data_IF_681601842162
#
_entry.id   IF_681601842162
#
_cell.length_a   1.000
_cell.length_b   1.000
_cell.length_c   1.000
_cell.angle_alpha   90.00
_cell.angle_beta   90.00
_cell.angle_gamma   90.00
#
_symmetry.space_group_name_H-M   'P 1'
#
loop_
_entity.id
_entity.type
_entity.pdbx_description
1 polymer ?
#
# COMPACT_ATOMS: atom_id res chain seq x y z
N UNK A 1 25.80 -5.21 19.37
CA UNK A 1 25.89 -4.03 18.42
C UNK A 1 24.59 -3.84 18.09
N UNK A 2 23.75 -2.94 18.05
CA UNK A 2 22.56 -3.20 17.34
C UNK A 2 22.53 -3.48 16.03
N UNK A 3 21.94 -4.60 14.94
CA UNK A 3 21.75 -4.83 13.56
C UNK A 3 20.94 -3.54 13.00
N UNK A 4 20.77 -2.64 13.46
CA UNK A 4 19.58 -2.17 12.29
C UNK A 4 19.73 -2.03 10.80
N UNK A 5 18.80 -1.91 10.26
CA UNK A 5 18.30 -2.72 8.40
C UNK A 5 18.78 -1.47 8.12
N UNK A 6 19.74 -1.87 6.95
CA UNK A 6 20.20 -0.81 6.21
C UNK A 6 19.92 -1.42 4.65
N UNK A 7 19.90 -0.35 3.67
CA UNK A 7 19.82 -0.69 2.43
C UNK A 7 20.61 -1.60 1.43
N UNK A 8 22.01 -1.88 2.41
CA UNK A 8 23.09 -3.07 2.04
C UNK A 8 22.02 -4.56 2.51
N UNK A 9 21.40 -4.83 3.48
CA UNK A 9 20.59 -5.88 3.72
C UNK A 9 20.14 -6.88 2.94
N UNK A 10 19.72 -6.01 1.69
CA UNK A 10 18.57 -6.61 0.53
C UNK A 10 19.74 -7.85 0.10
N UNK A 11 20.99 -7.48 -0.51
CA UNK A 11 21.72 -7.94 -0.97
C UNK A 11 23.02 -8.81 0.04
N UNK A 12 23.10 -8.81 0.99
CA UNK A 12 23.75 -8.92 1.97
C UNK A 12 23.46 -10.54 2.42
N UNK A 13 24.65 -11.55 1.85
CA UNK A 13 24.22 -13.40 3.13
C UNK A 13 24.03 -13.41 4.72
N UNK A 14 24.59 -11.98 5.61
CA UNK A 14 24.06 -12.75 6.36
C UNK A 14 22.69 -12.13 7.00
N UNK A 15 22.08 -11.38 6.14
CA UNK A 15 20.34 -11.21 6.42
C UNK A 15 19.88 -11.96 7.22
N UNK A 16 19.31 -13.30 6.71
CA UNK A 16 18.86 -14.30 7.50
C UNK A 16 19.29 -14.09 9.12
N UNK A 17 20.47 -14.41 9.36
CA UNK A 17 20.99 -14.32 10.50
C UNK A 17 20.79 -12.48 11.42
N UNK A 18 20.66 -11.78 11.11
CA UNK A 18 20.33 -10.46 11.34
C UNK A 18 19.11 -9.99 11.79
N UNK A 19 18.01 -10.93 10.70
CA UNK A 19 16.42 -10.58 11.20
C UNK A 19 16.48 -11.83 12.32
N UNK A 20 16.58 -13.07 12.37
CA UNK A 20 16.85 -13.80 13.51
C UNK A 20 16.89 -13.44 14.42
N UNK A 21 17.94 -12.34 14.53
CA UNK A 21 18.28 -11.85 16.05
C UNK A 21 17.44 -10.58 15.85
N UNK A 22 16.98 -9.72 14.99
CA UNK A 22 16.10 -8.59 15.21
C UNK A 22 15.01 -8.61 15.73
N UNK A 23 14.67 -10.35 15.52
CA UNK A 23 12.69 -11.16 16.04
C UNK A 23 13.46 -11.84 17.39
N UNK A 24 14.46 -12.06 17.66
CA UNK A 24 14.75 -12.81 19.11
C UNK A 24 14.99 -11.20 20.35
N UNK A 25 15.72 -10.17 19.79
CA UNK A 25 15.41 -9.37 20.36
C UNK A 25 14.25 -8.09 20.59
N UNK A 26 13.64 -8.69 19.46
CA UNK A 26 12.07 -7.92 19.91
C UNK A 26 12.78 -6.15 19.37
N UNK A 27 13.28 -6.20 18.40
CA UNK A 27 13.60 -4.68 17.58
C UNK A 27 12.43 -3.91 17.65
N UNK A 28 12.54 -2.98 17.58
CA UNK A 28 11.42 -1.83 16.77
C UNK A 28 11.55 -1.49 15.73
N UNK A 29 12.81 -2.05 14.58
CA UNK A 29 12.52 -1.76 12.95
C UNK A 29 11.33 -2.69 12.77
N UNK A 30 11.21 -3.70 13.08
CA UNK A 30 10.17 -5.21 12.91
C UNK A 30 8.85 -4.56 12.75
N UNK A 31 8.55 -3.70 13.84
CA UNK A 31 7.14 -2.62 13.63
C UNK A 31 6.49 -2.03 12.48
N UNK A 32 5.33 -2.61 11.67
CA UNK A 32 5.11 -2.18 10.69
C UNK A 32 5.43 -0.81 10.31
N UNK A 33 5.89 -0.03 9.26
CA UNK A 33 5.81 1.21 8.73
C UNK A 33 6.22 1.80 10.16
N UNK A 34 7.17 1.49 10.74
CA UNK A 34 7.79 2.77 11.77
C UNK A 34 9.11 3.35 11.24
N UNK A 35 9.52 4.57 11.21
CA UNK A 35 10.76 5.40 10.63
C UNK A 35 11.90 5.12 11.66
N UNK A 36 13.04 5.76 11.16
CA UNK A 36 14.10 5.13 12.08
C UNK A 36 14.32 6.59 12.91
N UNK A 37 13.86 7.35 12.29
CA UNK A 37 13.80 8.82 13.12
C UNK A 37 12.52 8.43 14.38
N UNK A 38 11.22 7.66 14.32
CA UNK A 38 10.52 7.36 15.40
C UNK A 38 10.76 6.42 15.88
N UNK A 39 11.52 5.28 15.84
CA UNK A 39 12.25 4.17 16.28
C UNK A 39 13.66 4.74 17.74
N UNK A 40 14.47 5.93 16.88
CA UNK A 40 15.16 6.37 17.81
C UNK A 40 14.80 7.59 19.04
N UNK A 41 13.26 8.11 18.34
CA UNK A 41 12.66 8.93 19.73
C UNK A 41 12.31 8.40 20.71
N UNK A 42 11.43 6.45 20.51
CA UNK A 42 11.30 6.00 21.19
C UNK A 42 12.37 5.52 22.13
N UNK A 43 13.21 5.04 21.39
CA UNK A 43 14.17 4.23 22.30
C UNK A 43 15.13 5.27 23.09
N UNK A 44 15.32 6.92 22.89
CA UNK A 44 15.37 7.33 23.78
C UNK A 44 14.60 7.98 25.14
N UNK A 45 13.37 7.73 25.14
CA UNK A 45 11.91 7.54 25.70
C UNK A 45 11.94 6.10 26.52
N UNK A 46 12.81 5.15 26.62
CA UNK A 46 12.87 4.13 26.79
C UNK A 46 11.97 2.52 26.47
N UNK A 47 11.30 2.59 25.25
CA UNK A 47 10.24 2.17 24.80
C UNK A 47 11.84 1.64 23.46
N UNK A 48 12.24 0.47 23.57
CA UNK A 48 13.22 -0.10 23.04
C UNK A 48 13.10 -1.69 22.49
N UNK A 49 11.26 -2.15 21.94
CA UNK A 49 11.10 -3.01 21.50
C UNK A 49 9.78 -3.25 21.05
N UNK A 50 9.52 -3.75 20.41
CA UNK A 50 7.92 -4.26 19.76
C UNK A 50 7.14 -4.32 20.93
N UNK A 51 7.30 -5.42 21.67
CA UNK A 51 6.38 -5.28 23.07
C UNK A 51 6.01 -4.61 23.75
N UNK A 52 7.72 -3.33 24.48
CA UNK A 52 7.27 -2.32 24.99
C UNK A 52 6.41 -1.40 24.24
N UNK A 53 6.63 -0.86 22.68
CA UNK A 53 5.27 -0.10 22.46
C UNK A 53 4.37 -0.80 22.34
N UNK A 54 3.76 -1.90 22.39
CA UNK A 54 2.76 -2.58 22.05
C UNK A 54 1.97 -2.20 23.21
N UNK A 55 2.55 -1.79 24.98
CA UNK A 55 2.07 -1.49 26.17
C UNK A 55 2.00 -0.13 26.13
N UNK A 56 2.14 0.79 25.49
CA UNK A 56 2.33 2.40 25.85
C UNK A 56 0.58 2.20 25.40
N UNK A 57 0.09 3.21 26.57
CA UNK A 57 -1.03 3.03 26.83
C UNK A 57 -1.38 4.59 25.92
N UNK A 58 -2.62 4.29 24.98
CA UNK A 58 -3.14 5.60 24.45
C UNK A 58 -4.34 6.43 25.58
N UNK A 59 -4.27 7.30 25.05
CA UNK A 59 -3.42 8.46 24.27
C UNK A 59 -2.46 8.38 24.44
N UNK A 60 -1.04 8.76 23.84
CA UNK A 60 0.13 8.81 24.38
C UNK A 60 0.01 9.87 25.43
N UNK A 61 0.87 9.03 26.56
CA UNK A 61 0.82 9.97 27.33
C UNK A 61 2.57 10.97 27.68
N UNK A 62 3.26 11.18 26.23
CA UNK A 62 3.95 12.08 25.69
C UNK A 62 3.53 13.09 24.34
N UNK A 63 3.79 13.71 23.79
CA UNK A 63 3.86 14.27 22.69
C UNK A 63 5.37 14.28 21.44
N UNK A 64 4.94 13.85 20.73
CA UNK A 64 6.63 13.68 19.82
C UNK A 64 7.16 14.89 19.71
N UNK A 65 8.51 14.88 19.94
CA UNK A 65 9.60 15.99 19.18
C UNK A 65 9.50 16.15 17.70
N UNK A 66 9.36 14.97 17.01
CA UNK A 66 9.28 15.29 15.53
C UNK A 66 7.74 14.54 15.02
N UNK A 67 6.38 14.89 14.17
CA UNK A 67 6.01 14.59 13.63
C UNK A 67 4.55 14.56 14.67
N UNK A 68 3.60 14.04 13.90
CA UNK A 68 2.17 13.80 14.03
C UNK A 68 1.66 12.54 15.39
N UNK A 69 1.34 12.97 16.08
CA UNK A 69 0.66 12.04 17.17
C UNK A 69 -0.03 10.86 16.70
N UNK A 70 -1.18 11.41 15.93
CA UNK A 70 -1.44 9.96 15.44
C UNK A 70 -0.31 9.39 14.59
N UNK A 71 0.68 9.55 14.33
CA UNK A 71 1.59 8.47 13.60
C UNK A 71 2.52 7.77 14.37
N UNK A 72 2.42 8.39 15.71
CA UNK A 72 3.05 7.18 16.79
C UNK A 72 2.03 6.22 17.29
N UNK A 73 0.83 6.98 17.81
CA UNK A 73 -0.76 6.38 17.74
C UNK A 73 -0.25 4.47 16.58
N UNK A 74 -0.59 5.21 15.37
CA UNK A 74 -0.88 4.11 14.56
C UNK A 74 0.26 3.18 14.26
N UNK A 75 1.65 3.78 14.48
CA UNK A 75 2.87 2.39 14.86
C UNK A 75 2.68 1.36 16.08
N UNK A 76 1.78 2.41 17.39
CA UNK A 76 1.71 1.91 18.74
C UNK A 76 0.63 0.25 18.12
N UNK A 77 -0.35 1.19 17.81
CA UNK A 77 -1.33 -0.18 17.29
C UNK A 77 -1.04 -1.17 16.44
N UNK A 78 -0.06 -0.87 15.07
CA UNK A 78 0.84 -1.68 14.57
C UNK A 78 1.64 -2.63 15.00
N UNK A 79 2.39 -2.59 16.22
CA UNK A 79 3.04 -2.84 17.47
C UNK A 79 1.97 -3.71 17.73
N UNK A 80 1.00 -3.63 18.54
CA UNK A 80 -0.06 -4.27 19.44
C UNK A 80 -0.78 -5.03 18.73
N UNK A 81 -1.15 -5.17 17.03
CA UNK A 81 -1.88 -6.46 16.48
C UNK A 81 -0.39 -7.11 16.29
N UNK A 82 0.64 -6.71 16.24
CA UNK A 82 1.77 -7.82 16.01
C UNK A 82 2.32 -8.90 16.73
N UNK A 83 2.36 -7.96 17.84
CA UNK A 83 2.46 -8.61 19.27
C UNK A 83 1.46 -9.93 19.36
N UNK A 84 0.01 -9.27 19.57
CA UNK A 84 -1.15 -9.90 19.38
C UNK A 84 -0.99 -11.68 18.46
N UNK A 85 -0.98 -11.21 17.24
CA UNK A 85 -0.59 -12.14 16.24
C UNK A 85 0.07 -13.00 16.85
N UNK A 86 1.74 -12.64 16.92
CA UNK A 86 2.67 -13.59 17.70
C UNK A 86 2.49 -14.35 18.58
N UNK A 87 1.68 -14.09 19.85
CA UNK A 87 0.93 -14.75 20.54
C UNK A 87 -0.11 -15.94 20.36
N UNK A 88 -1.03 -15.53 19.51
CA UNK A 88 -1.71 -16.29 19.15
C UNK A 88 -1.54 -17.45 18.08
N UNK A 89 -0.28 -17.18 17.36
CA UNK A 89 0.12 -17.92 16.47
C UNK A 89 -0.28 -18.08 15.29
N UNK A 90 -1.10 -16.39 15.08
CA UNK A 90 -2.24 -16.44 13.87
C UNK A 90 -2.12 -15.39 13.23
N UNK A 91 -2.09 -14.80 11.97
CA UNK A 91 -2.23 -13.52 11.42
C UNK A 91 -3.86 -13.14 11.40
N UNK A 92 -4.06 -12.03 12.40
CA UNK A 92 -5.11 -11.30 12.74
C UNK A 92 -4.57 -9.32 12.08
N UNK A 93 -6.22 -9.25 12.10
CA UNK A 93 -5.99 -8.03 11.22
C UNK A 93 -7.52 -7.12 11.94
N UNK A 94 -7.77 -5.86 11.90
CA UNK A 94 -8.50 -5.60 12.57
C UNK A 94 -9.17 -4.47 11.87
N UNK A 95 -10.27 -4.18 11.61
CA UNK A 95 -11.01 -3.03 10.02
C UNK A 95 -11.12 -1.97 11.14
N UNK A 96 -10.24 -0.90 10.36
CA UNK A 96 -10.88 0.11 10.82
C UNK A 96 -11.61 1.04 10.86
N UNK A 97 -12.32 2.02 11.43
CA UNK A 97 -13.79 2.46 11.75
C UNK A 97 -13.62 3.26 10.30
N UNK A 98 -14.70 3.29 8.97
CA UNK A 98 -14.61 3.96 8.17
C UNK A 98 -15.46 5.40 8.49
N UNK A 99 -14.33 6.48 8.16
CA UNK A 99 -14.46 7.59 8.58
C UNK A 99 -15.30 8.14 7.19
N UNK A 100 -16.35 8.97 7.06
CA UNK A 100 -16.97 10.03 5.77
C UNK A 100 -16.06 10.71 5.02
N UNK A 101 -16.04 10.47 3.66
CA UNK A 101 -15.20 11.20 2.99
C UNK A 101 -13.34 10.95 3.33
N UNK A 102 -12.98 9.76 3.51
CA UNK A 102 -11.51 9.39 3.81
C UNK A 102 -12.13 7.84 3.40
N UNK A 103 -10.22 7.04 2.75
CA UNK A 103 -10.37 5.91 2.84
C UNK A 103 -11.61 5.79 1.11
N UNK A 104 -11.98 4.11 1.60
CA UNK A 104 -13.33 3.43 0.76
C UNK A 104 -14.67 4.11 0.76
N UNK A 105 -14.93 5.52 1.64
CA UNK A 105 -15.97 5.94 1.37
C UNK A 105 -15.82 6.85 0.65
N UNK A 106 -14.73 7.23 -0.23
CA UNK A 106 -14.31 8.58 -1.31
C UNK A 106 -15.26 7.96 -2.61
N UNK A 107 -14.59 6.98 -3.14
CA UNK A 107 -14.98 6.42 -4.30
C UNK A 107 -16.40 6.68 -4.18
N UNK A 108 -17.15 7.22 -5.45
CA UNK A 108 -18.74 7.52 -5.93
C UNK A 108 -19.21 5.86 -5.77
N UNK A 109 -20.23 6.29 -5.76
CA UNK A 109 -21.07 4.83 -5.74
C UNK A 109 -21.22 4.01 -6.90
N UNK A 110 -20.67 2.71 -6.28
CA UNK A 110 -20.63 1.81 -7.72
C UNK A 110 -21.88 1.84 -8.87
N UNK A 111 -21.50 1.63 -10.40
CA UNK A 111 -22.79 1.77 -11.22
C UNK A 111 -22.26 0.85 -12.15
N UNK A 112 -23.13 0.13 -12.50
CA UNK A 112 -23.18 -0.53 -14.29
C UNK A 112 -22.14 -0.26 -15.34
N UNK A 113 -21.99 0.98 -15.04
CA UNK A 113 -21.32 1.89 -16.04
C UNK A 113 -19.99 2.00 -15.74
N UNK A 114 -19.15 1.28 -14.87
CA UNK A 114 -18.12 1.29 -13.81
C UNK A 114 -16.78 0.74 -14.86
N UNK A 115 -15.60 1.23 -15.66
CA UNK A 115 -14.27 0.96 -16.00
C UNK A 115 -13.21 0.84 -14.85
N UNK A 116 -12.80 -0.22 -14.91
CA UNK A 116 -11.60 -0.35 -13.97
C UNK A 116 -10.44 -0.45 -14.56
N UNK A 117 -9.34 0.47 -14.72
CA UNK A 117 -8.29 0.44 -15.73
C UNK A 117 -6.64 0.61 -14.73
N UNK A 118 -6.05 -0.18 -15.89
CA UNK A 118 -4.66 -0.25 -14.82
C UNK A 118 -3.82 -0.41 -16.51
N UNK A 119 -2.82 0.54 -16.04
CA UNK A 119 -1.68 0.37 -17.44
C UNK A 119 0.15 -0.17 -16.59
N UNK A 120 0.54 -1.10 -17.47
CA UNK A 120 1.95 -1.41 -17.05
C UNK A 120 2.79 -0.90 -17.95
N UNK A 121 3.76 -0.45 -17.52
CA UNK A 121 5.04 0.32 -18.08
C UNK A 121 6.20 0.11 -17.58
N UNK A 122 7.56 0.17 -18.78
CA UNK A 122 9.00 0.03 -18.33
C UNK A 122 9.50 1.16 -18.48
N UNK A 123 10.07 2.06 -17.57
CA UNK A 123 10.49 3.07 -17.51
C UNK A 123 11.78 3.61 -18.41
N UNK A 124 12.61 2.36 -18.39
CA UNK A 124 13.78 2.56 -19.38
C UNK A 124 13.88 1.71 -20.92
N UNK A 125 12.71 1.60 -21.35
CA UNK A 125 12.41 1.52 -22.68
C UNK A 125 12.89 3.57 -23.65
N UNK A 126 13.85 3.44 -24.00
CA UNK A 126 13.84 4.42 -25.11
C UNK A 126 14.21 5.66 -24.01
N UNK A 127 14.01 6.89 -24.30
CA UNK A 127 14.44 8.20 -23.62
C UNK A 127 13.23 8.41 -22.62
N UNK A 128 12.03 7.73 -22.78
CA UNK A 128 10.79 8.19 -21.85
C UNK A 128 9.89 6.99 -21.59
N UNK A 129 10.76 5.96 -21.31
CA UNK A 129 9.78 4.31 -20.88
C UNK A 129 8.84 4.52 -21.92
N UNK A 130 7.88 2.80 -22.02
CA UNK A 130 6.86 2.76 -22.86
C UNK A 130 6.02 2.00 -21.87
N UNK A 131 4.22 2.59 -22.13
CA UNK A 131 3.72 1.80 -21.51
C UNK A 131 2.74 0.72 -22.64
N UNK A 132 3.39 -0.53 -22.06
CA UNK A 132 3.23 -1.85 -22.62
C UNK A 132 2.24 -2.57 -22.67
N UNK A 133 1.03 -2.30 -21.62
CA UNK A 133 -0.07 -3.04 -21.36
C UNK A 133 -1.22 -2.10 -20.75
N UNK A 134 -2.23 -1.66 -21.31
CA UNK A 134 -3.16 -1.27 -21.16
C UNK A 134 -4.71 -2.13 -20.34
N UNK A 135 -4.84 -2.02 -19.69
CA UNK A 135 -5.83 -3.18 -18.86
C UNK A 135 -7.27 -2.63 -18.32
N UNK A 136 -8.24 -3.22 -18.95
CA UNK A 136 -9.43 -2.80 -18.15
C UNK A 136 -10.36 -3.65 -18.03
N UNK A 137 -11.00 -3.57 -17.08
CA UNK A 137 -12.49 -4.10 -16.97
C UNK A 137 -13.60 -3.67 -16.44
N UNK A 138 -14.78 -4.36 -16.96
CA UNK A 138 -15.94 -3.50 -16.58
C UNK A 138 -17.05 -4.81 -16.87
N UNK A 139 -18.71 -4.42 -16.63
CA UNK A 139 -19.31 -5.16 -16.71
C UNK A 139 -20.25 -5.20 -17.96
N UNK A 140 -20.58 -6.33 -19.11
CA UNK A 140 -21.26 -6.46 -20.35
C UNK A 140 -22.91 -5.58 -20.35
N UNK A 141 -23.58 -5.93 -21.28
CA UNK A 141 -24.80 -6.27 -20.91
C UNK A 141 -25.74 -6.55 -20.26
N UNK A 142 -25.39 -7.69 -20.44
CA UNK A 142 -25.78 -8.90 -19.39
C UNK A 142 -25.24 -8.68 -17.38
N UNK A 143 -24.26 -7.91 -17.52
CA UNK A 143 -23.90 -7.76 -15.87
C UNK A 143 -22.44 -8.41 -16.41
N UNK A 144 -22.12 -9.28 -17.06
CA UNK A 144 -20.70 -10.45 -16.72
C UNK A 144 -19.63 -9.41 -17.07
N UNK A 145 -18.43 -9.72 -15.85
CA UNK A 145 -17.41 -8.94 -16.14
C UNK A 145 -16.92 -9.60 -17.17
N UNK A 146 -16.09 -8.53 -18.25
CA UNK A 146 -14.83 -8.77 -18.91
C UNK A 146 -14.04 -7.89 -18.42
N UNK A 147 -12.51 -8.83 -19.34
CA UNK A 147 -11.55 -8.28 -19.45
C UNK A 147 -11.07 -7.65 -20.57
N UNK A 148 -10.48 -6.77 -21.32
CA UNK A 148 -9.43 -6.48 -22.06
C UNK A 148 -8.24 -6.03 -21.88
N UNK A 149 -7.20 -6.55 -22.66
CA UNK A 149 -6.32 -6.06 -22.53
C UNK A 149 -5.18 -6.06 -24.04
N UNK A 150 -4.41 -4.46 -23.95
CA UNK A 150 -4.00 -4.30 -25.27
C UNK A 150 -2.41 -3.96 -25.05
N UNK A 151 -1.69 -4.41 -25.65
CA UNK A 151 -0.66 -4.39 -26.01
C UNK A 151 0.17 -3.96 -26.50
N UNK A 152 1.60 -2.86 -26.35
CA UNK A 152 2.07 -2.17 -27.33
C UNK A 152 3.22 -2.59 -27.16
N UNK A 153 4.45 -2.48 -27.92
CA UNK A 153 6.00 -3.08 -28.34
C UNK A 153 6.65 -1.48 -28.88
N UNK A 154 6.10 -0.80 -29.20
CA UNK A 154 5.84 0.41 -29.85
C UNK A 154 5.56 1.78 -29.15
N UNK A 155 6.06 2.67 -29.54
CA UNK A 155 5.43 4.42 -29.55
C UNK A 155 3.89 4.37 -29.88
N UNK A 156 4.24 3.61 -31.14
CA UNK A 156 3.25 4.19 -32.56
C UNK A 156 1.61 3.16 -31.94
N UNK A 157 2.28 1.65 -30.90
CA UNK A 157 1.66 0.98 -30.69
C UNK A 157 0.35 1.17 -29.56
N UNK A 158 1.26 1.73 -28.32
CA UNK A 158 0.78 2.91 -27.21
C UNK A 158 -0.19 3.42 -27.23
N UNK A 159 0.33 4.51 -28.37
CA UNK A 159 -0.84 5.62 -29.01
C UNK A 159 -2.21 4.75 -29.38
N UNK A 160 -1.77 3.95 -30.10
CA UNK A 160 -2.85 3.32 -30.74
C UNK A 160 -3.86 2.47 -29.43
N UNK A 161 -3.18 2.01 -28.56
CA UNK A 161 -3.85 1.47 -27.54
C UNK A 161 -4.26 2.23 -26.98
N UNK A 162 -4.17 3.53 -26.06
CA UNK A 162 -4.68 4.41 -25.50
C UNK A 162 -6.20 5.28 -26.41
N UNK A 163 -5.14 5.26 -27.54
CA UNK A 163 -6.29 5.70 -28.39
C UNK A 163 -8.05 4.83 -28.73
N UNK A 164 -7.37 3.38 -28.74
CA UNK A 164 -8.91 2.18 -28.67
C UNK A 164 -9.43 2.44 -26.96
N UNK A 165 -8.50 2.60 -26.02
CA UNK A 165 -9.14 2.56 -24.68
C UNK A 165 -10.10 4.05 -24.65
N UNK A 166 -10.14 5.21 -25.67
CA UNK A 166 -10.67 6.25 -25.53
C UNK A 166 -11.60 6.36 -25.98
N UNK A 167 -11.85 5.79 -27.15
CA UNK A 167 -12.71 5.33 -27.68
C UNK A 167 -13.98 4.46 -27.03
N UNK A 168 -13.43 3.47 -26.33
CA UNK A 168 -14.26 2.69 -25.74
C UNK A 168 -14.74 3.27 -24.46
N UNK A 169 -14.09 4.30 -23.60
CA UNK A 169 -14.74 4.85 -22.54
C UNK A 169 -15.65 6.13 -23.24
N UNK A 170 -15.67 7.02 -24.33
CA UNK A 170 -16.71 7.72 -25.13
C UNK A 170 -17.86 7.10 -25.39
N UNK A 171 -17.60 5.76 -26.06
CA UNK A 171 -18.39 5.20 -26.62
C UNK A 171 -19.43 4.61 -25.05
N UNK A 172 -18.71 4.14 -24.13
CA UNK A 172 -19.90 3.71 -23.14
C UNK A 172 -20.11 4.91 -22.30
N UNK A 173 -19.53 5.91 -22.24
CA UNK A 173 -20.07 7.11 -21.59
C UNK A 173 -21.54 7.31 -22.67
N UNK A 174 -22.09 7.22 -23.34
CA UNK A 174 -22.94 7.39 -24.21
C UNK A 174 -24.12 6.98 -24.07
N UNK A 175 -23.34 5.45 -23.22
CA UNK A 175 -24.78 4.33 -23.18
C UNK A 175 -25.05 4.19 -21.81
N UNK A 176 -24.72 4.15 -21.11
CA UNK A 176 -24.57 4.08 -19.36
C UNK A 176 -24.71 5.04 -18.44
N UNK A 177 -25.27 5.82 -17.47
CA UNK A 177 -25.16 6.62 -16.29
C UNK A 177 -25.77 5.77 -14.85
N UNK A 178 -24.99 6.83 -13.76
CA UNK A 178 -23.83 7.22 -13.48
C UNK A 178 -22.59 6.04 -13.91
N UNK A 179 -21.12 7.34 -14.47
CA UNK A 179 -20.30 6.14 -15.04
C UNK A 179 -18.79 6.72 -14.59
N UNK A 180 -18.33 5.80 -13.88
CA UNK A 180 -16.59 6.23 -13.48
C UNK A 180 -15.53 5.26 -14.02
N UNK A 181 -14.44 6.02 -14.49
CA UNK A 181 -13.01 5.40 -15.30
C UNK A 181 -12.54 5.28 -13.92
N UNK A 182 -11.96 4.66 -13.12
CA UNK A 182 -11.44 4.04 -11.44
C UNK A 182 -9.94 3.51 -12.13
N UNK A 183 -8.63 4.27 -11.61
CA UNK A 183 -7.70 4.16 -12.13
C UNK A 183 -6.70 3.56 -10.95
N UNK A 184 -5.92 2.82 -10.97
CA UNK A 184 -5.40 1.78 -9.94
C UNK A 184 -3.66 2.77 -9.70
#
# INVERSE_FOLDING_TARGET
KKTEPIEHCDICRWRNHCDERRRADDYLSLVAGISKSQAGELERRGVSTMAALAAVPLPLPWRPERGAVQSFEKIREHARIQVDGRTQGAVIFEALHQIAGSGLSRPPEPSPGDIFFDFEGDPFVGEGGLEFLFGYLYADDEGKLRYTGDWASTRQEERAAFERFMDFVIERLKQREPRHVVVS
#
